data_IF_665753250512
#
_entry.id   IF_665753250512
#
_cell.length_a   1.000
_cell.length_b   1.000
_cell.length_c   1.000
_cell.angle_alpha   90.00
_cell.angle_beta   90.00
_cell.angle_gamma   90.00
#
_symmetry.space_group_name_H-M   'P 1'
#
loop_
_entity.id
_entity.type
_entity.pdbx_description
1 polymer ?
#
# COMPACT_ATOMS: atom_id res chain seq x y z
N UNK A 1 69.54 -22.37 13.86
CA UNK A 1 68.83 -21.20 12.12
C UNK A 1 69.91 -20.50 11.95
N UNK A 2 71.17 -20.68 11.05
CA UNK A 2 71.62 -19.89 10.64
C UNK A 2 70.88 -18.32 9.65
N UNK A 3 70.67 -17.24 10.01
CA UNK A 3 70.22 -16.48 9.35
C UNK A 3 71.02 -16.01 8.40
N UNK A 4 70.69 -15.58 7.29
CA UNK A 4 71.45 -14.67 6.05
C UNK A 4 72.08 -13.61 6.49
N UNK A 5 73.59 -13.49 5.95
CA UNK A 5 74.32 -11.90 6.64
C UNK A 5 73.02 -10.78 6.21
N UNK A 6 73.30 -9.74 6.71
CA UNK A 6 72.47 -8.24 6.92
C UNK A 6 72.10 -7.65 5.25
N UNK A 7 73.38 -7.73 4.32
CA UNK A 7 73.73 -8.09 3.06
C UNK A 7 73.35 -8.43 2.36
N UNK A 8 72.81 -9.65 2.17
CA UNK A 8 72.43 -10.52 1.29
C UNK A 8 71.06 -10.34 0.80
N UNK A 9 71.69 -10.31 -0.73
CA UNK A 9 70.80 -10.02 -1.87
C UNK A 9 70.20 -11.37 -2.50
N UNK A 10 69.20 -11.85 -2.26
CA UNK A 10 68.56 -13.02 -2.93
C UNK A 10 68.56 -12.76 -4.49
N UNK A 11 69.11 -13.44 -5.29
CA UNK A 11 68.68 -13.40 -6.88
C UNK A 11 67.55 -13.77 -7.14
N UNK A 12 66.56 -14.62 -6.34
CA UNK A 12 64.99 -14.73 -6.48
C UNK A 12 64.41 -14.15 -6.34
N UNK A 13 64.42 -12.73 -5.74
CA UNK A 13 63.46 -12.37 -4.90
C UNK A 13 61.92 -11.93 -5.66
N UNK A 14 62.09 -11.57 -6.68
CA UNK A 14 61.17 -11.50 -7.66
C UNK A 14 60.27 -13.21 -8.41
N UNK A 15 61.29 -14.03 -8.10
CA UNK A 15 60.22 -15.35 -8.61
C UNK A 15 61.03 -16.47 -7.65
N UNK A 16 60.45 -16.43 -6.40
CA UNK A 16 61.36 -17.60 -5.29
C UNK A 16 60.74 -18.93 -6.12
N UNK A 17 61.61 -19.96 -6.24
CA UNK A 17 61.23 -21.48 -6.55
C UNK A 17 60.40 -22.11 -5.22
N UNK A 18 60.45 -21.78 -4.04
CA UNK A 18 59.64 -22.10 -2.69
C UNK A 18 58.41 -21.49 -2.86
N UNK A 19 57.78 -20.13 -3.07
CA UNK A 19 56.78 -19.42 -3.31
C UNK A 19 56.35 -19.57 -4.49
N UNK A 20 56.25 -20.88 -5.08
CA UNK A 20 55.54 -21.21 -6.70
C UNK A 20 56.05 -19.88 -7.89
N UNK A 21 57.20 -19.67 -7.89
CA UNK A 21 57.55 -18.58 -8.56
C UNK A 21 57.16 -17.13 -8.50
N UNK A 22 56.32 -17.13 -7.39
CA UNK A 22 55.88 -15.72 -7.15
C UNK A 22 56.90 -14.74 -6.28
N UNK A 23 57.07 -13.70 -6.41
CA UNK A 23 57.86 -12.21 -5.71
C UNK A 23 57.46 -12.87 -4.32
N UNK A 24 58.58 -12.30 -3.41
CA UNK A 24 58.67 -12.95 -1.89
C UNK A 24 58.21 -11.66 -0.88
N UNK A 25 58.00 -10.49 -2.10
CA UNK A 25 57.52 -8.85 -1.46
C UNK A 25 56.01 -8.92 -1.55
N UNK A 26 55.65 -9.52 -2.42
CA UNK A 26 53.97 -10.13 -2.87
C UNK A 26 53.29 -11.38 -1.77
N UNK A 27 53.69 -12.13 -1.34
CA UNK A 27 54.10 -13.15 -1.05
C UNK A 27 53.54 -12.67 0.57
N UNK A 28 54.76 -12.03 1.21
CA UNK A 28 54.52 -11.16 2.39
C UNK A 28 53.61 -9.88 2.68
N UNK A 29 53.22 -9.37 1.73
CA UNK A 29 52.33 -8.46 1.55
C UNK A 29 50.80 -9.01 1.43
N UNK A 30 50.16 -9.79 0.77
CA UNK A 30 49.48 -11.00 0.94
C UNK A 30 49.06 -11.39 1.97
N UNK A 31 49.79 -11.77 2.44
CA UNK A 31 49.52 -12.61 4.38
C UNK A 31 49.38 -11.31 4.89
N UNK A 32 50.61 -10.56 4.82
CA UNK A 32 49.80 -9.19 5.82
C UNK A 32 48.47 -8.16 5.56
N UNK A 33 48.00 -8.50 4.23
CA UNK A 33 46.31 -8.66 3.88
C UNK A 33 45.82 -9.50 4.29
N UNK A 34 45.76 -10.33 4.52
CA UNK A 34 44.98 -11.69 4.42
C UNK A 34 44.25 -11.31 5.92
N UNK A 35 45.05 -10.67 6.94
CA UNK A 35 44.50 -10.61 8.66
C UNK A 35 43.72 -9.71 8.27
N UNK A 36 43.35 -7.73 7.89
CA UNK A 36 42.78 -7.19 7.50
C UNK A 36 41.47 -7.49 6.87
N UNK A 37 41.58 -8.33 6.05
CA UNK A 37 40.43 -8.84 4.84
C UNK A 37 39.46 -9.52 5.72
N UNK A 38 40.02 -10.10 6.02
CA UNK A 38 39.03 -11.66 7.46
C UNK A 38 38.63 -10.68 7.97
N UNK A 39 38.92 -9.72 8.66
CA UNK A 39 38.43 -9.27 9.84
C UNK A 39 37.04 -7.93 9.31
N UNK A 40 37.65 -7.59 8.37
CA UNK A 40 36.41 -6.98 7.57
C UNK A 40 35.50 -7.94 7.26
N UNK A 41 35.59 -9.12 6.28
CA UNK A 41 34.61 -9.77 5.96
C UNK A 41 33.58 -10.50 6.95
N UNK A 42 34.44 -10.52 8.39
CA UNK A 42 33.20 -11.29 9.37
C UNK A 42 32.72 -10.05 9.91
N UNK A 43 33.11 -8.76 10.05
CA UNK A 43 32.32 -7.34 10.16
C UNK A 43 30.95 -7.25 8.93
N UNK A 44 30.99 -7.77 8.19
CA UNK A 44 30.11 -7.73 6.87
C UNK A 44 29.35 -8.84 6.99
N UNK A 45 29.62 -10.34 7.32
CA UNK A 45 28.43 -10.73 7.78
C UNK A 45 27.83 -10.92 9.32
N UNK A 46 28.41 -10.44 9.86
CA UNK A 46 27.99 -10.06 11.29
C UNK A 46 26.42 -9.01 11.08
N UNK A 47 26.98 -7.85 10.32
CA UNK A 47 25.72 -6.73 9.92
C UNK A 47 24.88 -7.24 8.79
N UNK A 48 25.19 -8.17 7.79
CA UNK A 48 24.27 -8.86 7.72
C UNK A 48 22.86 -9.73 8.31
N UNK A 49 23.63 -10.85 9.17
CA UNK A 49 23.17 -10.94 9.90
C UNK A 49 22.25 -10.73 10.71
N UNK A 50 22.63 -9.31 11.13
CA UNK A 50 21.81 -8.30 12.04
C UNK A 50 20.67 -8.44 11.14
N UNK A 51 20.73 -7.68 9.85
CA UNK A 51 20.00 -6.71 9.11
C UNK A 51 18.99 -7.95 8.97
N UNK A 52 19.56 -8.97 8.14
CA UNK A 52 18.40 -10.40 7.79
C UNK A 52 17.51 -10.88 9.46
N UNK A 53 18.06 -10.64 10.66
CA UNK A 53 17.47 -10.87 11.90
C UNK A 53 16.08 -9.73 12.29
N UNK A 54 16.31 -8.62 11.90
CA UNK A 54 15.75 -7.67 12.02
C UNK A 54 14.65 -7.59 11.00
N UNK A 55 15.01 -7.84 10.29
CA UNK A 55 13.90 -7.78 9.04
C UNK A 55 13.05 -9.17 9.37
N UNK A 56 13.75 -10.28 9.58
CA UNK A 56 12.26 -11.47 10.13
C UNK A 56 11.41 -11.34 11.47
N UNK A 57 12.24 -10.34 12.00
CA UNK A 57 11.37 -9.92 13.15
C UNK A 57 10.60 -8.73 12.53
N UNK A 58 10.43 -7.50 12.28
CA UNK A 58 9.51 -7.15 11.47
C UNK A 58 8.32 -7.75 10.83
N UNK A 59 8.87 -8.71 9.75
CA UNK A 59 7.81 -9.74 8.91
C UNK A 59 6.98 -10.15 10.11
N UNK A 60 7.56 -10.92 11.20
CA UNK A 60 6.48 -11.44 12.27
C UNK A 60 5.62 -10.61 12.77
N UNK A 61 6.24 -9.54 13.58
CA UNK A 61 5.28 -8.41 13.74
C UNK A 61 4.08 -7.94 12.73
N UNK A 62 4.68 -7.89 11.62
CA UNK A 62 3.63 -7.36 10.74
C UNK A 62 2.53 -8.57 9.94
N UNK A 63 3.22 -9.76 9.94
CA UNK A 63 2.00 -10.90 9.86
C UNK A 63 1.12 -11.01 11.30
N UNK A 64 1.24 -10.92 12.43
CA UNK A 64 0.28 -10.88 13.74
C UNK A 64 -0.48 -9.54 13.23
N UNK A 65 0.09 -8.69 12.94
CA UNK A 65 -0.71 -7.43 13.21
C UNK A 65 -1.86 -7.52 11.47
N UNK A 66 -1.48 -7.98 10.57
CA UNK A 66 -2.24 -8.56 9.60
C UNK A 66 -2.99 -9.73 10.02
N UNK A 67 -3.21 -10.65 10.70
CA UNK A 67 -3.71 -12.06 11.06
C UNK A 67 -4.99 -10.94 12.00
N UNK A 68 -4.38 -9.87 13.11
CA UNK A 68 -5.48 -9.56 13.84
C UNK A 68 -6.50 -8.84 13.09
N UNK A 69 -5.62 -7.83 12.28
CA UNK A 69 -6.30 -6.34 11.34
C UNK A 69 -7.47 -7.81 10.63
N UNK A 70 -7.34 -8.58 10.10
CA UNK A 70 -8.12 -9.79 9.17
C UNK A 70 -9.01 -9.97 10.05
N UNK A 71 -8.83 -10.92 11.20
CA UNK A 71 -9.96 -11.16 12.25
C UNK A 71 -10.93 -10.24 12.68
N UNK A 72 -10.09 -9.21 12.84
CA UNK A 72 -11.63 -8.03 13.23
C UNK A 72 -11.91 -7.13 12.15
N UNK A 73 -11.77 -7.10 10.84
CA UNK A 73 -12.63 -7.35 9.84
C UNK A 73 -13.82 -8.63 9.18
N UNK A 74 -13.04 -9.47 9.91
CA UNK A 74 -14.08 -10.69 10.00
C UNK A 74 -15.12 -11.20 10.57
N UNK A 75 -14.72 -10.24 11.99
CA UNK A 75 -15.64 -10.58 12.86
C UNK A 75 -16.91 -9.24 12.39
N UNK A 76 -16.16 -8.05 12.30
CA UNK A 76 -16.89 -6.70 11.55
C UNK A 76 -17.94 -7.33 10.51
N UNK A 77 -17.81 -7.90 9.76
CA UNK A 77 -18.19 -8.29 8.63
C UNK A 77 -19.24 -9.57 8.95
N UNK A 78 -18.81 -10.45 9.83
CA UNK A 78 -19.85 -11.14 10.30
C UNK A 78 -21.04 -10.58 11.61
N UNK A 79 -20.58 -9.66 12.19
CA UNK A 79 -21.44 -8.95 12.69
C UNK A 79 -22.67 -8.23 11.70
N UNK A 80 -22.05 -7.34 11.09
CA UNK A 80 -23.20 -6.82 9.99
C UNK A 80 -23.90 -7.44 8.60
N UNK A 81 -23.18 -8.79 8.73
CA UNK A 81 -23.56 -10.00 7.21
C UNK A 81 -24.06 -11.05 8.20
N UNK A 82 -25.93 -11.41 7.82
CA UNK A 82 -25.46 -12.72 8.25
C UNK A 82 -25.36 -13.41 7.14
N UNK A 83 -24.03 -14.91 7.77
CA UNK A 83 -24.03 -15.99 6.65
C UNK A 83 -25.19 -16.64 5.75
N UNK A 84 -24.86 -16.12 4.94
CA UNK A 84 -25.80 -17.37 4.27
C UNK A 84 -25.29 -18.54 4.37
N UNK A 85 -25.58 -19.53 5.21
CA UNK A 85 -25.50 -20.81 5.21
C UNK A 85 -26.04 -21.87 4.47
N UNK A 86 -25.98 -21.75 2.84
CA UNK A 86 -26.11 -23.23 1.84
C UNK A 86 -26.19 -24.28 3.17
N UNK A 87 -27.57 -25.05 2.97
CA UNK A 87 -27.71 -26.27 3.89
C UNK A 87 -26.73 -27.35 2.84
N UNK A 88 -25.73 -28.35 2.65
CA UNK A 88 -24.82 -28.82 1.91
C UNK A 88 -25.74 -30.25 2.52
N UNK A 89 -26.77 -30.72 1.97
CA UNK A 89 -27.26 -32.31 1.62
C UNK A 89 -26.51 -32.76 0.91
N UNK A 90 -25.44 -33.24 1.47
CA UNK A 90 -24.55 -34.41 1.04
C UNK A 90 -24.12 -35.37 2.30
N UNK A 91 -25.17 -36.74 2.33
CA UNK A 91 -25.06 -37.89 3.20
C UNK A 91 -23.65 -38.67 3.42
N UNK A 92 -23.26 -38.77 4.37
CA UNK A 92 -22.23 -39.98 4.69
C UNK A 92 -22.89 -40.69 6.22
N UNK A 93 -23.22 -41.62 6.14
CA UNK A 93 -23.90 -42.66 6.84
C UNK A 93 -23.04 -43.18 7.90
N UNK A 94 -22.62 -42.16 9.15
CA UNK A 94 -21.90 -42.95 10.17
C UNK A 94 -22.65 -43.33 11.86
N UNK A 95 -23.21 -44.36 12.10
CA UNK A 95 -23.88 -44.81 13.04
C UNK A 95 -22.99 -44.46 14.38
N UNK A 96 -23.63 -43.76 15.42
CA UNK A 96 -23.82 -43.86 16.77
C UNK A 96 -24.33 -43.28 17.71
N UNK A 97 -25.72 -43.25 18.50
CA UNK A 97 -25.88 -43.09 19.79
C UNK A 97 -25.52 -41.49 20.15
N UNK A 98 -26.62 -41.06 20.67
CA UNK A 98 -26.97 -40.24 21.44
C UNK A 98 -28.85 -39.64 21.44
N UNK A 99 -29.63 -40.14 22.01
CA UNK A 99 -31.10 -39.81 21.73
C UNK A 99 -31.17 -37.88 21.90
N UNK A 100 -31.66 -37.44 20.89
CA UNK A 100 -32.03 -35.82 20.94
C UNK A 100 -33.01 -35.28 21.68
N UNK A 101 -32.54 -34.80 22.68
CA UNK A 101 -33.53 -33.79 23.06
C UNK A 101 -34.42 -33.20 22.24
N UNK A 102 -35.77 -32.71 22.65
CA UNK A 102 -36.53 -32.02 22.50
C UNK A 102 -35.85 -30.66 21.75
N UNK A 103 -36.08 -30.53 20.47
CA UNK A 103 -35.58 -29.49 19.65
C UNK A 103 -36.97 -28.92 19.85
N UNK A 104 -37.30 -27.38 20.63
CA UNK A 104 -37.66 -26.22 19.86
C UNK A 104 -37.83 -25.82 18.52
N UNK A 105 -38.97 -26.13 17.91
CA UNK A 105 -39.12 -25.47 16.13
C UNK A 105 -38.60 -23.79 16.21
N UNK A 106 -37.92 -23.61 15.95
CA UNK A 106 -37.39 -22.46 15.23
C UNK A 106 -38.54 -21.59 14.93
N UNK A 107 -39.12 -20.48 15.61
CA UNK A 107 -39.69 -19.27 14.91
C UNK A 107 -39.58 -18.99 13.60
N UNK A 108 -40.48 -19.48 12.30
CA UNK A 108 -40.42 -18.83 11.23
C UNK A 108 -39.81 -17.39 11.16
N UNK A 109 -39.16 -16.98 10.13
CA UNK A 109 -38.81 -15.82 9.90
C UNK A 109 -40.01 -15.29 9.36
N UNK A 110 -40.12 -14.08 9.32
CA UNK A 110 -40.85 -12.78 9.10
C UNK A 110 -41.65 -13.66 7.47
N UNK A 111 -43.15 -13.49 7.15
CA UNK A 111 -43.52 -14.07 6.17
C UNK A 111 -43.03 -13.44 4.97
N UNK A 112 -42.82 -14.01 3.70
CA UNK A 112 -42.30 -14.08 2.60
C UNK A 112 -43.36 -13.15 1.47
N UNK A 113 -43.99 -12.05 2.43
CA UNK A 113 -44.79 -10.95 1.43
C UNK A 113 -44.30 -9.74 2.28
N UNK A 114 -42.95 -9.00 2.02
CA UNK A 114 -42.59 -8.03 1.96
C UNK A 114 -41.96 -7.52 0.37
N UNK A 115 -43.24 -6.74 -0.26
CA UNK A 115 -42.33 -6.48 -1.73
C UNK A 115 -40.99 -5.69 -1.29
N UNK A 116 -39.89 -6.19 -2.14
CA UNK A 116 -38.94 -5.44 -2.28
C UNK A 116 -38.76 -4.02 -2.12
N UNK A 117 -38.26 -2.74 -1.41
CA UNK A 117 -38.32 -1.53 -2.27
C UNK A 117 -37.16 -1.52 -3.09
N UNK A 118 -37.71 -1.12 -4.08
CA UNK A 118 -36.66 -0.76 -5.76
C UNK A 118 -37.40 0.30 -5.38
N UNK A 119 -36.04 1.72 -6.54
CA UNK A 119 -36.20 2.81 -6.61
C UNK A 119 -37.90 2.67 -7.48
N UNK A 120 -38.25 3.82 -7.48
CA UNK A 120 -39.57 3.86 -8.80
C UNK A 120 -38.81 4.02 -9.66
N UNK A 121 -39.47 3.80 -11.02
CA UNK A 121 -38.94 4.60 -12.18
C UNK A 121 -39.36 5.96 -12.29
N UNK A 122 -38.06 6.69 -12.97
CA UNK A 122 -37.97 8.11 -12.93
C UNK A 122 -39.50 8.18 -13.74
N UNK A 123 -39.88 9.56 -13.22
CA UNK A 123 -41.04 10.25 -13.96
C UNK A 123 -40.80 10.72 -15.13
N UNK A 124 -39.27 11.42 -14.92
CA UNK A 124 -39.14 12.33 -16.24
C UNK A 124 -37.50 11.44 -16.95
N UNK A 125 -37.79 11.72 -17.83
CA UNK A 125 -36.24 11.47 -18.77
C UNK A 125 -35.78 13.06 -19.17
N UNK A 126 -34.46 13.13 -18.82
CA UNK A 126 -34.11 14.68 -19.35
C UNK A 126 -33.11 14.48 -20.51
N UNK A 127 -32.73 13.44 -20.70
CA UNK A 127 -32.35 13.06 -22.31
C UNK A 127 -32.14 11.09 -23.16
N UNK A 128 -32.74 11.25 -23.91
CA UNK A 128 -32.71 9.79 -24.52
C UNK A 128 -31.47 9.70 -25.92
N UNK A 129 -31.00 8.82 -25.98
CA UNK A 129 -30.10 8.45 -26.65
C UNK A 129 -30.30 7.18 -27.39
N UNK A 130 -30.09 7.33 -28.86
CA UNK A 130 -30.53 6.01 -29.53
C UNK A 130 -29.55 5.25 -29.77
N UNK A 131 -29.50 4.24 -29.54
CA UNK A 131 -27.58 3.17 -29.19
C UNK A 131 -27.83 2.43 -30.73
N UNK A 132 -27.22 2.17 -31.89
CA UNK A 132 -27.56 1.86 -33.20
C UNK A 132 -26.96 0.00 -32.61
N UNK A 133 -27.53 -1.11 -33.34
CA UNK A 133 -27.36 -2.39 -33.35
C UNK A 133 -25.96 -2.52 -33.36
N UNK A 134 -25.09 -3.25 -32.41
CA UNK A 134 -23.70 -3.54 -32.30
C UNK A 134 -23.02 -4.75 -33.94
N UNK A 135 -22.05 -4.35 -34.54
CA UNK A 135 -21.79 -5.00 -35.55
C UNK A 135 -20.82 -6.06 -34.68
N UNK A 136 -20.29 -6.10 -33.64
CA UNK A 136 -19.08 -7.22 -33.53
C UNK A 136 -20.02 -7.34 -32.30
N UNK A 137 -19.89 -8.82 -31.55
CA UNK A 137 -20.70 -9.28 -30.48
C UNK A 137 -19.65 -9.20 -29.91
N UNK A 138 -19.78 -8.17 -28.90
CA UNK A 138 -18.85 -7.98 -27.73
C UNK A 138 -17.79 -9.05 -26.36
N UNK A 139 -19.31 -10.54 -26.81
CA UNK A 139 -18.88 -11.39 -25.80
C UNK A 139 -17.66 -12.37 -26.78
N UNK A 140 -18.17 -12.50 -27.97
CA UNK A 140 -17.29 -13.56 -28.94
C UNK A 140 -16.64 -13.24 -29.77
N UNK A 141 -16.65 -11.51 -30.15
CA UNK A 141 -15.71 -11.01 -31.15
C UNK A 141 -15.90 -10.94 -32.75
N UNK A 142 -17.57 -12.23 -32.93
CA UNK A 142 -18.06 -12.35 -34.27
C UNK A 142 -18.37 -10.60 -35.11
N UNK A 143 -18.08 -10.65 -36.13
CA UNK A 143 -18.34 -9.35 -37.00
C UNK A 143 -19.68 -9.93 -37.97
N UNK A 144 -20.37 -8.70 -38.38
CA UNK A 144 -21.61 -9.00 -39.38
C UNK A 144 -22.54 -9.37 -38.31
N UNK A 145 -23.07 -8.88 -36.92
CA UNK A 145 -23.92 -9.45 -36.62
C UNK A 145 -25.76 -9.04 -37.64
N UNK A 146 -26.75 -9.48 -37.56
CA UNK A 146 -27.69 -9.17 -38.14
C UNK A 146 -28.95 -8.34 -37.07
N UNK A 147 -28.99 -7.58 -37.14
CA UNK A 147 -30.00 -6.22 -35.82
C UNK A 147 -31.54 -7.08 -35.58
N UNK A 148 -31.53 -7.13 -34.73
CA UNK A 148 -32.92 -8.01 -34.74
C UNK A 148 -34.35 -7.32 -34.49
N UNK A 149 -35.50 -7.27 -35.13
CA UNK A 149 -36.50 -6.35 -34.47
C UNK A 149 -36.94 -5.89 -33.13
N UNK A 150 -36.97 -5.18 -32.30
CA UNK A 150 -36.84 -4.86 -31.07
C UNK A 150 -36.18 -3.94 -30.81
N UNK A 151 -36.65 -3.12 -29.77
CA UNK A 151 -35.78 -1.94 -29.11
C UNK A 151 -35.46 -2.41 -27.78
N UNK A 152 -34.39 -2.32 -27.17
CA UNK A 152 -34.56 -2.70 -25.75
C UNK A 152 -34.32 -1.19 -24.88
N UNK A 153 -34.78 -0.79 -23.53
CA UNK A 153 -34.93 0.29 -23.02
C UNK A 153 -33.84 0.33 -22.26
N UNK A 154 -33.58 1.20 -21.40
CA UNK A 154 -32.23 0.81 -19.96
C UNK A 154 -32.57 2.33 -19.53
N UNK A 155 -32.61 2.76 -18.78
CA UNK A 155 -32.43 3.92 -17.77
C UNK A 155 -31.72 4.09 -16.96
N UNK A 156 -30.56 5.00 -16.78
CA UNK A 156 -29.51 5.50 -16.40
C UNK A 156 -29.99 6.83 -15.35
N UNK A 157 -29.58 6.83 -14.05
CA UNK A 157 -29.98 7.95 -12.97
C UNK A 157 -28.36 8.41 -12.89
N UNK A 158 -27.64 9.44 -13.34
CA UNK A 158 -26.39 9.88 -12.96
C UNK A 158 -26.80 11.22 -11.59
N UNK A 159 -26.04 10.57 -10.46
CA UNK A 159 -26.10 11.83 -9.96
C UNK A 159 -25.24 13.17 -10.25
N UNK A 160 -25.76 14.32 -10.54
CA UNK A 160 -24.74 15.56 -10.93
C UNK A 160 -24.78 16.39 -9.51
N UNK A 161 -23.35 15.93 -8.66
CA UNK A 161 -22.86 17.15 -7.74
C UNK A 161 -22.46 18.56 -8.49
N UNK A 162 -23.34 19.84 -8.15
CA UNK A 162 -22.54 21.11 -8.78
C UNK A 162 -21.47 21.51 -7.67
N UNK A 163 -20.30 21.60 -7.58
CA UNK A 163 -19.70 22.41 -6.33
C UNK A 163 -19.77 24.24 -6.72
N UNK A 164 -20.19 24.42 -5.79
CA UNK A 164 -20.25 25.59 -5.88
C UNK A 164 -18.98 26.59 -5.54
N UNK A 165 -18.35 27.50 -5.81
CA UNK A 165 -17.15 28.26 -5.36
C UNK A 165 -17.36 29.27 -4.53
N UNK A 166 -16.82 29.98 -3.47
CA UNK A 166 -16.96 31.02 -2.54
C UNK A 166 -15.19 31.22 -2.53
N UNK A 167 -15.76 32.65 -2.55
CA UNK A 167 -14.45 33.56 -2.83
C UNK A 167 -14.76 34.35 -1.79
N UNK A 168 -13.08 34.35 -0.97
CA UNK A 168 -13.21 35.42 0.26
C UNK A 168 -11.77 36.16 -0.19
N UNK A 169 -11.98 37.35 -0.07
CA UNK A 169 -11.11 38.48 0.19
C UNK A 169 -11.20 38.59 1.28
N UNK A 170 -9.07 38.76 1.61
CA UNK A 170 -8.06 38.65 2.71
C UNK A 170 -7.44 39.92 2.52
N UNK A 171 -7.98 41.06 3.65
CA UNK A 171 -7.37 42.40 3.43
C UNK A 171 -6.10 42.47 4.28
N UNK A 172 -4.71 42.13 4.34
CA UNK A 172 -3.96 42.36 5.17
C UNK A 172 -3.17 43.69 5.66
N UNK A 173 -2.95 44.05 6.69
CA UNK A 173 -2.53 44.95 7.18
C UNK A 173 -0.69 44.69 7.43
N UNK A 174 0.48 45.53 6.81
CA UNK A 174 1.29 44.86 6.49
C UNK A 174 2.47 45.54 8.11
N UNK A 175 3.22 44.81 8.11
CA UNK A 175 4.62 45.66 9.60
C UNK A 175 5.32 45.25 8.79
N UNK A 176 6.64 45.70 9.25
CA UNK A 176 7.57 45.87 8.73
C UNK A 176 8.96 45.37 9.83
N UNK A 177 9.88 44.09 9.40
CA UNK A 177 10.75 43.64 10.41
C UNK A 177 11.96 44.37 10.25
N UNK A 178 12.37 45.00 11.21
CA UNK A 178 13.77 45.54 10.95
C UNK A 178 14.95 44.35 11.23
N UNK A 179 14.68 43.12 11.71
CA UNK A 179 15.45 42.32 11.90
C UNK A 179 16.04 41.44 10.04
N UNK A 180 14.77 41.46 9.53
CA UNK A 180 14.83 40.57 8.55
C UNK A 180 15.01 41.47 7.05
N UNK A 181 14.58 43.00 7.49
CA UNK A 181 14.38 43.93 6.22
C UNK A 181 13.66 43.74 5.55
N UNK A 182 11.84 43.43 5.78
CA UNK A 182 11.06 42.87 4.93
C UNK A 182 9.72 43.27 5.30
N UNK A 183 8.92 44.02 4.91
CA UNK A 183 7.22 43.19 5.41
C UNK A 183 6.84 42.46 5.56
N UNK A 184 6.31 42.03 6.53
CA UNK A 184 5.57 40.58 6.71
C UNK A 184 4.34 40.68 7.19
N UNK A 185 3.21 39.80 7.12
CA UNK A 185 1.69 39.83 6.88
C UNK A 185 1.57 38.51 7.80
N UNK A 186 0.73 38.43 8.44
CA UNK A 186 0.57 37.64 9.38
C UNK A 186 -1.05 36.32 8.78
N UNK A 187 -1.18 35.52 8.89
CA UNK A 187 -2.68 34.67 7.77
C UNK A 187 -3.82 34.81 8.43
N UNK A 188 -4.58 34.76 8.41
CA UNK A 188 -5.61 34.89 8.33
C UNK A 188 -6.08 33.42 9.29
N UNK A 189 -7.82 32.82 9.98
CA UNK A 189 -7.89 32.08 10.56
C UNK A 189 -7.80 30.75 9.41
N UNK A 190 -8.21 30.98 8.25
CA UNK A 190 -8.18 29.75 7.50
C UNK A 190 -7.61 29.94 6.04
N UNK A 191 -6.87 31.00 5.93
CA UNK A 191 -5.70 31.70 4.82
C UNK A 191 -4.82 30.52 4.57
N UNK A 192 -4.28 29.96 3.67
CA UNK A 192 -3.39 30.16 2.86
C UNK A 192 -2.56 31.22 2.32
N UNK A 193 -1.23 31.74 3.11
CA UNK A 193 -0.56 32.97 2.82
C UNK A 193 -0.26 32.60 0.77
N UNK A 194 -0.08 33.84 0.07
CA UNK A 194 0.05 33.87 -1.70
C UNK A 194 -0.76 33.04 -2.20
N UNK A 195 -1.70 32.05 -1.47
CA UNK A 195 -2.35 30.92 -2.69
C UNK A 195 -3.54 30.88 -2.99
N UNK A 196 -4.00 31.07 -4.43
CA UNK A 196 -5.55 31.27 -4.93
C UNK A 196 -6.35 30.25 -4.77
N UNK A 197 -5.85 29.13 -4.14
CA UNK A 197 -7.17 28.18 -3.89
C UNK A 197 -6.78 28.15 -1.90
N UNK A 198 -8.25 27.95 -1.40
CA UNK A 198 -8.33 27.95 0.10
C UNK A 198 -8.39 26.85 0.14
N UNK A 199 -8.31 26.44 1.64
CA UNK A 199 -7.54 25.06 2.66
C UNK A 199 -8.69 23.88 2.23
N UNK A 200 -10.37 24.63 2.18
CA UNK A 200 -11.11 23.23 1.43
C UNK A 200 -10.92 22.13 0.31
N UNK A 201 -10.48 22.79 -0.32
CA UNK A 201 -10.27 21.87 -1.77
C UNK A 201 -8.95 21.50 -2.25
N UNK A 202 -8.04 20.55 -1.10
CA UNK A 202 -6.84 20.78 -0.56
C UNK A 202 -6.85 19.59 -1.82
N UNK A 203 -6.48 19.98 -3.32
CA UNK A 203 -5.96 18.99 -4.03
C UNK A 203 -4.36 18.38 -3.45
N UNK A 204 -4.49 17.08 -3.08
CA UNK A 204 -3.09 16.12 -3.01
C UNK A 204 -2.27 16.52 -3.72
N UNK A 205 -1.15 17.00 -3.78
CA UNK A 205 0.16 17.18 -4.98
C UNK A 205 0.44 16.36 -4.24
N UNK A 206 0.24 14.87 -4.98
CA UNK A 206 1.00 13.95 -5.22
C UNK A 206 2.97 14.12 -5.81
N UNK A 207 3.56 14.64 -4.46
CA UNK A 207 4.54 14.87 -4.77
C UNK A 207 5.10 13.35 -4.55
N UNK A 208 6.43 13.09 -5.65
CA UNK A 208 6.60 12.04 -6.33
C UNK A 208 7.06 10.87 -4.48
N UNK A 209 6.71 10.20 -3.97
CA UNK A 209 7.64 8.79 -3.18
C UNK A 209 7.58 9.27 -1.88
N UNK A 210 6.89 10.33 -1.34
CA UNK A 210 6.93 10.22 -0.01
C UNK A 210 5.87 10.27 0.89
N UNK A 211 5.82 9.38 2.13
CA UNK A 211 4.84 9.16 3.04
C UNK A 211 4.04 10.70 3.66
N UNK A 212 2.33 10.51 3.72
CA UNK A 212 1.69 11.91 4.06
C UNK A 212 2.40 11.87 5.44
N UNK A 213 3.25 12.78 5.63
CA UNK A 213 3.71 13.76 6.90
C UNK A 213 2.62 14.80 7.31
N UNK A 214 1.93 14.32 8.04
CA UNK A 214 1.26 15.60 8.71
C UNK A 214 1.82 16.26 9.31
N UNK A 215 2.14 17.85 8.79
CA UNK A 215 2.81 18.94 9.29
C UNK A 215 2.07 19.48 10.47
N UNK A 216 2.64 18.93 11.59
CA UNK A 216 1.81 19.32 12.93
C UNK A 216 2.63 20.74 12.87
N UNK A 217 1.73 21.71 12.32
CA UNK A 217 1.96 23.00 12.78
C UNK A 217 2.42 23.25 14.80
N UNK A 218 3.58 23.43 14.94
CA UNK A 218 4.10 23.16 16.29
C UNK A 218 3.12 24.13 17.00
N UNK A 219 2.47 23.79 17.72
CA UNK A 219 1.90 25.19 18.55
C UNK A 219 2.94 25.84 19.23
N UNK A 220 3.60 26.66 19.19
CA UNK A 220 4.29 27.14 20.11
C UNK A 220 3.65 27.54 21.45
N UNK A 221 4.11 27.12 22.13
CA UNK A 221 4.25 27.80 23.68
C UNK A 221 4.53 28.64 24.34
N UNK A 222 3.65 29.19 24.74
CA UNK A 222 3.56 30.65 25.83
C UNK A 222 5.08 30.80 26.16
#
# INVERSE_FOLDING_TARGET
>A
MLYPPHDFKCPYRSACPHLEWMSAKWALEAYQRADYVYDEHLKIVDNLYNDLQAKRDLIRTLEKENAELKAKLKLLHQRQFKSNKKQDNSGVKREESIPPASQEKKKRGAPMEHPGWVRPKPERIDRTIHVPAPTVCPFCQKNNLKPIEGTYEHIQEDIVIQPATVATQYLHDQAFCSRCNRPVVQPGEEEILNAPIGPVTSVYQRVDGEPLKIIQIQKGRI
#
